data_IF_615897040472
#
_entry.id   IF_615897040472
#
_cell.length_a   1.000
_cell.length_b   1.000
_cell.length_c   1.000
_cell.angle_alpha   90.00
_cell.angle_beta   90.00
_cell.angle_gamma   90.00
#
_symmetry.space_group_name_H-M   'P 1'
#
loop_
_entity.id
_entity.type
_entity.pdbx_description
1 polymer ?
#
# COMPACT_ATOMS: atom_id res chain seq x y z
N UNK A 1 9.13 -4.34 8.51
CA UNK A 1 9.29 -5.79 8.14
C UNK A 1 7.51 -5.83 7.45
N UNK A 2 7.34 -6.62 6.20
CA UNK A 2 6.22 -6.58 5.25
C UNK A 2 5.13 -8.03 5.97
N UNK A 3 3.97 -7.54 7.14
CA UNK A 3 3.54 -8.94 7.39
C UNK A 3 3.44 -10.16 5.93
N UNK A 4 3.27 -9.59 4.92
CA UNK A 4 3.14 -10.41 3.55
C UNK A 4 3.78 -10.82 3.19
N UNK A 5 5.31 -10.60 3.61
CA UNK A 5 6.27 -10.81 3.03
C UNK A 5 7.31 -11.88 3.66
N UNK A 6 7.78 -11.17 5.12
CA UNK A 6 8.85 -11.32 5.96
C UNK A 6 7.69 -13.22 6.69
N UNK A 7 6.92 -12.52 7.53
CA UNK A 7 6.08 -13.88 7.89
C UNK A 7 5.83 -15.41 6.72
N UNK A 8 5.51 -15.07 5.74
CA UNK A 8 5.32 -16.23 4.56
C UNK A 8 7.20 -16.69 4.42
N UNK A 9 8.19 -15.86 4.59
CA UNK A 9 9.74 -16.28 4.15
C UNK A 9 9.99 -16.90 5.51
N UNK A 10 9.47 -16.21 6.79
CA UNK A 10 9.49 -17.16 7.89
C UNK A 10 9.22 -18.49 7.85
N UNK A 11 7.89 -19.02 7.73
CA UNK A 11 7.00 -19.92 7.06
C UNK A 11 7.76 -21.24 6.56
N UNK A 12 8.33 -20.46 5.05
CA UNK A 12 8.69 -21.30 4.16
C UNK A 12 9.97 -21.82 4.56
N UNK A 13 10.56 -21.16 5.42
CA UNK A 13 11.99 -21.57 6.01
C UNK A 13 11.86 -22.66 7.02
N UNK A 14 11.08 -22.98 7.50
CA UNK A 14 10.85 -23.50 8.83
C UNK A 14 10.94 -22.94 10.44
N UNK A 15 10.69 -21.48 10.17
CA UNK A 15 10.84 -20.46 11.38
C UNK A 15 10.19 -19.30 11.93
N UNK A 16 8.60 -20.26 11.91
CA UNK A 16 7.21 -19.45 12.07
C UNK A 16 7.48 -18.26 13.08
N UNK A 17 7.44 -16.97 12.69
CA UNK A 17 7.88 -15.80 13.62
C UNK A 17 6.47 -15.51 14.31
N UNK A 18 6.28 -14.71 15.37
CA UNK A 18 5.18 -14.40 15.99
C UNK A 18 5.54 -12.79 15.28
N UNK A 19 4.39 -12.09 14.76
CA UNK A 19 4.09 -10.28 14.62
C UNK A 19 3.38 -10.19 15.95
N UNK A 20 4.50 -8.58 16.21
CA UNK A 20 3.50 -7.76 16.92
C UNK A 20 2.49 -6.83 15.62
N UNK A 21 1.61 -6.51 15.71
CA UNK A 21 1.07 -5.57 15.03
C UNK A 21 0.94 -4.19 15.43
N UNK A 22 1.15 -3.39 14.75
CA UNK A 22 1.23 -2.03 15.62
C UNK A 22 0.12 -1.33 15.76
N UNK A 23 -1.14 -2.06 14.74
CA UNK A 23 -2.71 -1.41 15.23
C UNK A 23 -3.40 -2.12 16.91
N UNK A 24 -2.91 -3.00 16.91
CA UNK A 24 -2.86 -3.64 18.31
C UNK A 24 -2.06 -3.09 19.48
N UNK A 25 -1.18 -2.12 18.99
CA UNK A 25 -0.34 -1.68 20.40
C UNK A 25 -0.67 -0.03 20.07
N UNK A 26 -1.81 0.53 19.57
CA UNK A 26 -2.22 1.72 19.93
C UNK A 26 -1.54 2.63 18.77
N UNK A 27 -1.15 2.16 17.47
CA UNK A 27 -0.56 2.91 16.27
C UNK A 27 -1.87 2.83 15.45
N UNK A 28 -2.71 4.29 14.83
CA UNK A 28 -3.54 3.79 13.98
C UNK A 28 -3.49 3.73 12.78
N UNK A 29 -4.57 2.96 12.29
CA UNK A 29 -4.49 2.23 11.00
C UNK A 29 -4.00 3.15 9.91
N UNK A 30 -3.12 3.45 9.24
CA UNK A 30 -2.57 4.40 8.12
C UNK A 30 -2.14 3.89 6.74
N UNK A 31 -2.06 4.60 5.94
CA UNK A 31 -1.76 4.05 4.59
C UNK A 31 -0.57 4.07 4.36
N UNK A 32 0.36 2.33 4.20
CA UNK A 32 1.52 2.54 3.74
C UNK A 32 1.99 2.63 2.65
N UNK A 33 1.62 2.43 1.18
CA UNK A 33 1.98 2.86 0.15
C UNK A 33 1.31 4.15 -0.19
N UNK A 34 1.87 5.24 -0.95
CA UNK A 34 0.90 6.16 -1.16
C UNK A 34 1.62 6.65 -2.51
N UNK A 35 1.12 7.13 -3.80
CA UNK A 35 1.42 8.09 -4.43
C UNK A 35 2.18 9.60 -4.33
N UNK A 36 3.25 9.95 -4.36
CA UNK A 36 3.66 11.15 -4.00
C UNK A 36 3.99 11.99 -5.19
N UNK A 37 3.63 13.22 -5.53
CA UNK A 37 3.74 14.10 -6.80
C UNK A 37 4.51 15.35 -6.40
N UNK A 38 5.29 16.01 -7.47
CA UNK A 38 5.91 17.10 -7.20
C UNK A 38 4.75 18.33 -7.93
N UNK A 39 4.15 19.08 -6.98
CA UNK A 39 2.85 20.07 -7.03
C UNK A 39 2.78 20.27 -8.17
N UNK A 40 4.00 20.98 -9.25
CA UNK A 40 4.03 21.64 -10.90
C UNK A 40 3.11 20.29 -11.40
N UNK A 41 2.66 19.04 -10.96
CA UNK A 41 2.46 17.72 -11.52
C UNK A 41 1.09 17.76 -11.16
N UNK A 42 0.83 18.44 -9.81
CA UNK A 42 -0.58 17.84 -9.97
C UNK A 42 -1.97 18.56 -10.66
N UNK A 43 -2.86 17.74 -11.30
CA UNK A 43 -4.18 18.06 -11.60
C UNK A 43 -3.61 18.42 -13.47
N UNK A 44 -2.20 17.64 -13.96
CA UNK A 44 -1.85 17.79 -15.36
C UNK A 44 -2.82 16.30 -15.61
N UNK A 45 -2.74 16.57 -17.00
CA UNK A 45 -3.01 15.41 -18.34
C UNK A 45 -2.13 14.20 -17.75
N UNK A 46 -1.21 14.30 -17.92
CA UNK A 46 -0.05 13.50 -17.39
C UNK A 46 -0.20 12.40 -16.08
N UNK A 47 -0.43 12.90 -15.40
CA UNK A 47 -0.51 12.25 -13.92
C UNK A 47 -1.96 12.21 -13.87
N UNK A 48 -3.05 12.09 -14.73
CA UNK A 48 -4.29 12.04 -14.95
C UNK A 48 -4.69 10.54 -15.52
N UNK A 49 -3.97 10.98 -16.47
CA UNK A 49 -3.56 9.45 -17.25
C UNK A 49 -2.66 8.23 -16.28
N UNK A 50 -2.17 8.76 -15.59
CA UNK A 50 -0.95 7.85 -15.16
C UNK A 50 -2.41 7.28 -13.97
N UNK A 51 -2.93 7.32 -13.13
CA UNK A 51 -4.27 7.66 -12.07
C UNK A 51 -5.11 6.83 -12.84
N UNK A 52 -5.54 7.13 -13.90
CA UNK A 52 -6.87 6.31 -14.80
C UNK A 52 -5.94 4.49 -14.88
N UNK A 53 -4.80 4.58 -15.05
CA UNK A 53 -3.87 3.60 -15.67
C UNK A 53 -3.88 2.43 -14.65
N UNK A 54 -3.36 3.19 -13.53
CA UNK A 54 -3.15 2.52 -11.99
C UNK A 54 -4.60 1.90 -11.66
N UNK A 55 -5.89 3.05 -11.22
CA UNK A 55 -7.12 2.14 -10.69
C UNK A 55 -7.17 1.09 -11.90
N UNK A 56 -7.26 0.89 -13.26
CA UNK A 56 -7.98 0.20 -13.85
C UNK A 56 -6.85 -1.27 -13.62
N UNK A 57 -5.55 -0.77 -13.48
CA UNK A 57 -5.14 -2.48 -13.01
C UNK A 57 -5.36 -2.69 -11.71
N UNK A 58 -5.52 -1.77 -10.62
CA UNK A 58 -5.91 -2.52 -9.61
C UNK A 58 -7.14 -2.91 -9.66
N UNK A 59 -8.17 -2.94 -10.31
CA UNK A 59 -9.41 -3.35 -10.20
C UNK A 59 -9.33 -4.30 -11.03
N UNK A 60 -8.27 -4.64 -12.22
CA UNK A 60 -7.84 -6.27 -12.81
C UNK A 60 -7.16 -7.17 -11.97
N UNK A 61 -6.74 -6.12 -11.24
CA UNK A 61 -5.84 -6.77 -9.63
C UNK A 61 -6.79 -8.25 -9.36
N UNK A 62 -7.59 -7.09 -8.70
CA UNK A 62 -8.83 -7.06 -7.49
C UNK A 62 -10.08 -8.66 -7.75
N UNK A 63 -10.03 -8.00 -9.26
CA UNK A 63 -11.24 -8.69 -9.76
C UNK A 63 -10.50 -10.03 -10.91
N UNK A 64 -9.54 -10.14 -10.88
CA UNK A 64 -8.86 -11.24 -11.63
C UNK A 64 -7.31 -11.67 -11.50
N UNK A 65 -7.44 -12.04 -9.99
CA UNK A 65 -5.76 -12.01 -9.39
C UNK A 65 -5.12 -13.11 -9.80
N UNK A 66 -5.70 -14.06 -10.08
CA UNK A 66 -4.67 -15.34 -10.54
C UNK A 66 -4.47 -15.06 -12.15
N UNK A 67 -5.06 -14.62 -13.04
CA UNK A 67 -4.90 -13.55 -13.99
C UNK A 67 -3.78 -12.60 -14.10
N UNK A 68 -3.75 -11.92 -13.54
CA UNK A 68 -2.94 -10.75 -13.19
C UNK A 68 -1.79 -11.18 -12.13
N UNK A 69 -1.39 -12.09 -11.47
CA UNK A 69 -0.36 -13.05 -10.96
C UNK A 69 0.33 -13.62 -11.94
N UNK A 70 -0.13 -14.30 -13.37
CA UNK A 70 0.34 -14.74 -14.35
C UNK A 70 1.25 -13.35 -15.36
N UNK A 71 1.21 -12.57 -15.50
CA UNK A 71 1.02 -10.96 -15.86
C UNK A 71 2.17 -10.54 -15.24
N UNK A 72 2.29 -10.58 -14.11
CA UNK A 72 3.10 -10.33 -12.67
C UNK A 72 3.96 -10.79 -12.97
N UNK A 73 4.61 -12.70 -12.70
CA UNK A 73 5.29 -13.28 -13.07
C UNK A 73 6.11 -13.68 -14.29
N UNK A 74 5.31 -13.24 -15.34
CA UNK A 74 5.67 -12.79 -16.77
C UNK A 74 6.82 -11.89 -17.27
N UNK A 75 7.12 -10.95 -16.13
CA UNK A 75 7.63 -9.92 -16.44
C UNK A 75 8.68 -10.43 -16.01
N UNK A 76 9.36 -11.70 -15.06
CA UNK A 76 10.71 -11.84 -14.84
C UNK A 76 10.49 -13.38 -14.12
N UNK A 77 10.24 -14.14 -15.20
CA UNK A 77 9.86 -15.40 -14.29
C UNK A 77 10.57 -16.34 -13.27
N UNK A 78 12.36 -15.85 -13.79
CA UNK A 78 13.02 -17.08 -13.45
C UNK A 78 13.36 -16.68 -11.35
N UNK A 79 12.93 -14.75 -11.38
CA UNK A 79 12.62 -14.27 -9.76
C UNK A 79 11.59 -14.42 -9.35
N UNK A 80 10.49 -14.09 -10.19
CA UNK A 80 9.44 -13.83 -9.10
C UNK A 80 8.57 -15.44 -9.09
N UNK A 81 8.42 -16.51 -10.27
CA UNK A 81 7.50 -17.74 -9.79
C UNK A 81 8.03 -18.59 -8.80
N UNK A 82 7.93 -18.09 -7.94
CA UNK A 82 8.41 -18.82 -6.50
C UNK A 82 7.13 -18.89 -5.46
N UNK A 83 7.23 -19.78 -4.16
CA UNK A 83 6.32 -19.59 -3.36
C UNK A 83 6.04 -18.35 -2.41
N UNK A 84 7.05 -17.61 -2.49
CA UNK A 84 7.39 -16.77 -1.83
C UNK A 84 6.30 -15.80 -2.09
N UNK A 85 6.80 -15.34 -3.39
CA UNK A 85 5.83 -14.39 -3.79
C UNK A 85 4.26 -14.29 -4.52
N UNK A 86 4.09 -15.90 -4.49
CA UNK A 86 2.34 -16.34 -4.32
C UNK A 86 1.61 -16.16 -3.20
N UNK A 87 2.33 -16.45 -2.50
CA UNK A 87 1.83 -15.81 -0.86
C UNK A 87 1.53 -14.97 -0.31
N UNK A 88 2.60 -14.06 -0.99
CA UNK A 88 2.65 -12.64 -0.61
C UNK A 88 1.72 -11.43 -1.41
N UNK A 89 1.71 -12.37 -2.70
CA UNK A 89 0.02 -11.62 -3.68
C UNK A 89 -1.10 -12.33 -3.02
N UNK A 90 -1.43 -12.76 -2.72
CA UNK A 90 -3.04 -13.30 -1.78
C UNK A 90 -2.46 -12.47 -1.02
N UNK A 91 -1.75 -12.52 0.22
CA UNK A 91 -1.87 -11.77 1.68
C UNK A 91 -1.94 -10.55 1.34
N UNK A 92 -1.73 -9.73 -0.03
CA UNK A 92 -1.83 -8.23 -0.80
C UNK A 92 -3.24 -7.80 -1.01
N UNK A 93 -3.92 -8.54 -1.77
CA UNK A 93 -4.99 -8.70 -2.35
C UNK A 93 -6.11 -7.72 -1.71
N UNK A 94 -5.98 -8.06 -0.53
CA UNK A 94 -7.29 -7.53 0.85
C UNK A 94 -6.76 -5.93 1.31
N UNK A 95 -5.68 -5.79 1.01
CA UNK A 95 -4.94 -4.74 1.04
C UNK A 95 -5.04 -3.66 -0.02
N UNK A 96 -5.47 -3.85 -1.03
CA UNK A 96 -5.45 -2.89 -2.03
C UNK A 96 -6.77 -2.11 -2.04
N UNK A 97 -6.44 -0.78 -2.35
CA UNK A 97 -7.05 0.08 -2.13
C UNK A 97 -8.55 0.20 -3.88
N UNK A 98 -9.29 -0.14 -3.09
CA UNK A 98 -10.77 -0.62 -4.45
C UNK A 98 -11.27 0.59 -5.16
N UNK A 99 -10.62 2.33 -4.25
CA UNK A 99 -10.93 3.41 -4.77
C UNK A 99 -9.75 4.15 -4.81
N UNK A 100 -8.73 3.95 -5.45
CA UNK A 100 -6.92 4.36 -5.99
C UNK A 100 -7.13 5.69 -5.83
N UNK A 101 -8.41 6.33 -6.12
CA UNK A 101 -8.02 7.58 -6.04
C UNK A 101 -8.79 8.65 -4.77
N UNK A 102 -9.03 8.05 -3.93
CA UNK A 102 -9.80 7.95 -2.68
C UNK A 102 -8.84 8.27 -1.61
N UNK A 103 -8.39 9.30 -0.73
CA UNK A 103 -7.93 9.44 0.34
C UNK A 103 -8.84 9.95 1.71
N UNK A 104 -8.80 9.09 2.64
CA UNK A 104 -9.66 8.98 3.71
C UNK A 104 -9.05 10.69 4.71
N UNK A 105 -9.41 11.64 4.05
CA UNK A 105 -8.92 12.86 5.23
C UNK A 105 -8.90 12.34 7.07
N UNK A 106 -10.04 12.16 7.23
CA UNK A 106 -10.17 11.25 8.80
C UNK A 106 -8.72 10.44 9.44
N UNK A 107 -8.31 9.65 8.23
CA UNK A 107 -7.40 8.79 8.56
C UNK A 107 -5.70 9.21 8.91
N UNK A 108 -5.97 10.27 7.91
CA UNK A 108 -4.89 11.10 7.54
C UNK A 108 -4.60 11.96 8.78
N UNK A 109 -5.90 12.79 9.43
CA UNK A 109 -6.52 13.53 10.67
C UNK A 109 -5.68 12.79 11.66
N UNK A 110 -6.30 11.24 11.74
CA UNK A 110 -5.91 10.14 13.29
C UNK A 110 -4.69 10.52 13.67
N UNK A 111 -3.98 9.79 12.28
CA UNK A 111 -2.31 9.31 12.27
C UNK A 111 -1.49 10.54 12.31
N UNK A 112 -1.83 11.71 12.36
CA UNK A 112 -0.93 12.92 12.37
C UNK A 112 -1.41 13.85 13.72
N UNK A 113 -2.20 13.51 14.40
CA UNK A 113 -2.24 13.79 15.91
C UNK A 113 -1.69 12.29 16.53
N UNK A 114 -2.30 11.10 16.25
CA UNK A 114 -0.61 10.14 16.50
C UNK A 114 0.55 10.60 16.60
N UNK A 115 1.10 10.69 15.54
CA UNK A 115 2.65 11.65 15.38
C UNK A 115 2.83 12.55 16.11
N UNK A 116 1.91 14.04 16.19
CA UNK A 116 2.28 14.87 17.09
C UNK A 116 1.87 14.39 18.36
N UNK A 117 1.38 13.70 19.00
CA UNK A 117 1.00 12.87 20.43
C UNK A 117 2.60 12.32 20.89
N UNK A 118 2.96 11.60 20.08
CA UNK A 118 4.18 10.85 20.15
C UNK A 118 5.27 12.06 19.96
N UNK A 119 5.35 13.13 19.48
CA UNK A 119 6.43 14.07 19.49
C UNK A 119 7.51 13.91 17.87
N UNK A 120 6.80 13.12 17.14
CA UNK A 120 7.04 12.79 16.02
C UNK A 120 6.86 13.92 14.68
N UNK A 121 6.28 14.68 15.23
CA UNK A 121 5.86 16.28 14.55
C UNK A 121 5.93 17.12 14.96
N UNK A 122 6.17 18.62 14.88
CA UNK A 122 5.71 19.47 16.21
C UNK A 122 4.95 20.21 16.02
N UNK A 123 4.03 20.20 14.50
CA UNK A 123 2.42 20.67 14.56
C UNK A 123 1.85 19.61 13.12
N UNK A 124 0.83 19.91 13.02
CA UNK A 124 -0.15 19.07 12.26
C UNK A 124 -0.24 20.10 11.38
N UNK A 125 0.19 19.71 10.02
CA UNK A 125 -0.16 19.92 8.92
C UNK A 125 -1.38 20.77 8.17
N UNK A 126 -1.97 21.55 7.61
CA UNK A 126 -3.18 21.51 7.02
C UNK A 126 -2.97 20.61 6.20
N UNK A 127 -3.91 19.67 5.65
CA UNK A 127 -4.45 18.64 4.87
C UNK A 127 -4.09 19.32 3.40
N UNK A 128 -4.82 20.43 2.89
CA UNK A 128 -4.58 21.19 1.92
C UNK A 128 -3.52 21.16 1.28
N UNK A 129 -3.04 21.14 2.27
CA UNK A 129 -1.62 21.38 1.48
C UNK A 129 -0.39 20.66 0.84
N UNK A 130 -0.70 18.68 1.58
CA UNK A 130 -0.33 17.93 0.40
C UNK A 130 -0.72 17.07 0.22
N UNK A 131 -2.63 16.89 0.85
CA UNK A 131 -3.60 16.07 0.20
C UNK A 131 -3.89 16.60 -1.19
N UNK A 132 -4.29 15.82 -2.19
CA UNK A 132 -4.77 16.08 -3.75
C UNK A 132 -5.91 15.15 -4.04
N UNK A 133 -6.89 15.89 -4.30
CA UNK A 133 -8.19 15.22 -4.62
C UNK A 133 -7.89 13.97 -5.99
#
# INVERSE_FOLDING_TARGET
AFRNFELNQMDIDGRPGRAFYPEDHGVPAYEELILVTHPDFAGTDKLERFLTVLDQATRLIINEPETSYRYFVSFRPDDLDNELNRRAWHDTLPKLARETRQTDPNSWNRFAHFMKDRGLIDSIPDQKTYLFP
#
